data_IF_857534714718
#
_entry.id   IF_857534714718
#
_cell.length_a   1.000
_cell.length_b   1.000
_cell.length_c   1.000
_cell.angle_alpha   90.00
_cell.angle_beta   90.00
_cell.angle_gamma   90.00
#
_symmetry.space_group_name_H-M   'P 1'
#
loop_
_entity.id
_entity.type
_entity.pdbx_description
1 polymer ?
#
# COMPACT_ATOMS: atom_id res chain seq x y z
N UNK A 1 3.53 19.70 7.76
CA UNK A 1 3.70 18.84 8.70
C UNK A 1 4.65 18.02 9.43
N UNK A 2 4.03 17.22 10.27
CA UNK A 2 4.83 16.63 11.09
C UNK A 2 5.24 15.39 11.01
N UNK A 3 6.72 14.98 11.69
CA UNK A 3 7.15 13.37 11.21
C UNK A 3 6.07 12.15 11.30
N UNK A 4 5.51 12.38 12.37
CA UNK A 4 4.42 11.33 13.00
C UNK A 4 3.07 11.21 12.12
N UNK A 5 3.13 12.34 11.46
CA UNK A 5 1.38 12.12 10.31
C UNK A 5 2.78 11.99 9.19
N UNK A 6 3.36 11.74 8.63
CA UNK A 6 4.03 11.88 7.29
C UNK A 6 4.52 9.97 7.95
N UNK A 7 4.80 9.98 8.94
CA UNK A 7 5.01 8.53 9.25
C UNK A 7 3.77 7.40 9.37
N UNK A 8 2.77 7.96 9.74
CA UNK A 8 1.40 7.13 9.71
C UNK A 8 0.88 7.24 8.23
N UNK A 9 0.76 8.18 7.47
CA UNK A 9 0.53 7.47 6.07
C UNK A 9 1.36 6.87 5.48
N UNK A 10 2.63 6.35 5.57
CA UNK A 10 3.73 5.63 5.14
C UNK A 10 2.60 4.18 5.60
N UNK A 11 2.55 4.06 6.97
CA UNK A 11 1.59 2.78 7.84
C UNK A 11 0.83 2.54 7.14
N UNK A 12 -0.33 3.38 6.82
CA UNK A 12 -1.69 3.45 6.01
C UNK A 12 -1.54 3.12 4.78
N UNK A 13 -0.88 3.30 4.12
CA UNK A 13 -0.40 2.93 3.00
C UNK A 13 -0.11 1.34 2.59
N UNK A 14 1.29 1.22 3.61
CA UNK A 14 1.04 -0.24 3.35
C UNK A 14 0.61 -1.34 4.11
N UNK A 15 -0.34 -1.07 5.01
CA UNK A 15 -1.20 -1.61 5.45
C UNK A 15 -2.74 -2.03 4.96
N UNK A 16 -2.95 -1.10 4.17
CA UNK A 16 -4.45 -0.74 3.25
C UNK A 16 -3.59 -1.69 1.91
N UNK A 17 -2.53 -1.40 1.49
CA UNK A 17 -1.81 -2.42 0.50
C UNK A 17 -1.93 -3.95 1.22
N UNK A 18 -1.43 -4.38 2.28
CA UNK A 18 -1.52 -5.62 2.71
C UNK A 18 -2.95 -6.24 2.92
N UNK A 19 -3.50 -5.80 3.20
CA UNK A 19 -5.12 -5.86 3.47
C UNK A 19 -5.79 -6.34 1.97
N UNK A 20 -5.42 -5.43 1.16
CA UNK A 20 -5.92 -5.75 0.05
C UNK A 20 -5.39 -6.48 -0.97
N UNK A 21 -4.38 -6.83 -0.87
CA UNK A 21 -3.28 -8.24 -1.16
C UNK A 21 -4.15 -9.44 -0.87
N UNK A 22 -4.12 -9.38 0.21
CA UNK A 22 -4.56 -10.51 0.77
C UNK A 22 -5.83 -10.81 0.78
N UNK A 23 -6.76 -10.10 0.92
CA UNK A 23 -8.39 -10.01 0.38
C UNK A 23 -8.34 -10.99 -1.30
N UNK A 24 -7.46 -10.47 -1.83
CA UNK A 24 -7.70 -10.97 -3.25
C UNK A 24 -6.80 -12.44 -4.22
N UNK A 25 -5.65 -11.85 -3.04
CA UNK A 25 -4.38 -13.24 -3.61
C UNK A 25 -4.67 -14.47 -4.32
N UNK A 26 -5.49 -15.28 -3.22
CA UNK A 26 -6.15 -16.71 -3.53
C UNK A 26 -6.95 -16.42 -4.62
N UNK A 27 -7.91 -15.51 -4.91
CA UNK A 27 -8.54 -15.44 -6.19
C UNK A 27 -8.41 -15.43 -7.43
N UNK A 28 -6.84 -14.74 -7.92
CA UNK A 28 -6.32 -14.59 -8.87
C UNK A 28 -6.25 -15.92 -9.78
N UNK A 29 -6.32 -16.12 -10.88
CA UNK A 29 -6.26 -17.22 -11.74
C UNK A 29 -4.52 -17.51 -12.48
N UNK A 30 -4.03 -16.08 -12.65
CA UNK A 30 -2.99 -16.32 -13.73
C UNK A 30 -1.72 -16.60 -12.24
N UNK A 31 -1.06 -17.16 -12.83
CA UNK A 31 0.28 -17.39 -11.32
C UNK A 31 1.64 -16.33 -11.47
N UNK A 32 1.12 -15.48 -12.74
CA UNK A 32 2.30 -14.33 -13.04
C UNK A 32 1.72 -13.44 -12.16
N UNK A 33 0.32 -13.08 -12.04
CA UNK A 33 -0.10 -12.23 -10.90
C UNK A 33 0.19 -12.48 -9.93
N UNK A 34 -0.43 -13.88 -9.56
CA UNK A 34 -0.27 -14.55 -8.12
C UNK A 34 1.22 -14.09 -7.31
N UNK A 35 2.31 -14.11 -7.97
CA UNK A 35 3.65 -14.18 -7.78
C UNK A 35 4.00 -12.72 -7.44
N UNK A 36 3.55 -12.09 -8.56
CA UNK A 36 3.30 -9.94 -8.28
C UNK A 36 2.91 -9.29 -7.13
N UNK A 37 2.30 -10.15 -6.49
CA UNK A 37 1.18 -10.20 -5.56
C UNK A 37 1.72 -10.24 -4.09
N UNK A 38 2.77 -11.72 -4.26
CA UNK A 38 3.15 -12.17 -3.34
C UNK A 38 4.78 -11.24 -3.02
N UNK A 39 5.14 -10.93 -3.61
CA UNK A 39 6.22 -9.87 -3.78
C UNK A 39 6.16 -8.61 -3.62
N UNK A 40 4.90 -7.72 -3.83
CA UNK A 40 4.13 -6.56 -3.46
C UNK A 40 4.14 -6.80 -2.05
N UNK A 41 3.79 -7.88 -1.62
CA UNK A 41 3.32 -8.15 0.06
C UNK A 41 4.27 -8.23 0.78
N UNK A 42 5.73 -8.76 0.22
CA UNK A 42 6.95 -8.79 1.11
C UNK A 42 7.21 -7.34 1.10
N UNK A 43 7.36 -6.94 -0.07
CA UNK A 43 7.81 -5.75 -0.08
C UNK A 43 7.07 -4.30 1.08
N UNK A 44 5.76 -4.45 0.54
CA UNK A 44 5.03 -3.57 2.10
C UNK A 44 5.59 -4.55 3.33
N UNK A 45 5.41 -5.32 3.72
CA UNK A 45 5.88 -5.70 5.21
C UNK A 45 7.41 -5.19 5.47
N UNK A 46 8.52 -5.44 4.89
CA UNK A 46 9.81 -4.81 4.85
C UNK A 46 9.34 -3.49 5.32
N UNK A 47 8.83 -2.60 4.59
CA UNK A 47 8.57 -1.12 4.31
C UNK A 47 7.94 -0.97 5.92
N UNK A 48 6.80 -1.87 6.08
CA UNK A 48 6.33 -1.36 7.30
C UNK A 48 7.23 -1.60 8.44
N UNK A 49 8.30 -2.72 8.57
CA UNK A 49 9.21 -2.82 9.85
C UNK A 49 10.43 -1.65 9.72
N UNK A 50 10.67 -1.06 8.75
CA UNK A 50 11.45 0.09 8.52
C UNK A 50 10.93 1.30 8.82
N UNK A 51 9.17 1.55 8.69
CA UNK A 51 8.40 2.64 9.52
C UNK A 51 8.24 2.61 10.59
N UNK A 52 8.57 1.21 11.62
CA UNK A 52 8.25 0.66 12.69
C UNK A 52 9.36 1.08 13.28
N UNK A 53 10.56 0.56 12.89
CA UNK A 53 11.74 1.15 13.62
C UNK A 53 11.94 2.57 13.91
N UNK A 54 11.52 3.19 13.02
CA UNK A 54 11.94 4.40 12.83
C UNK A 54 10.76 5.47 14.35
N UNK A 55 9.93 4.93 14.14
CA UNK A 55 9.07 5.19 15.49
C UNK A 55 9.52 4.87 16.80
N UNK A 56 9.98 3.62 16.59
CA UNK A 56 10.90 3.74 17.98
C UNK A 56 11.90 4.19 18.23
N UNK A 57 13.06 4.53 17.50
CA UNK A 57 14.49 5.46 17.72
C UNK A 57 13.70 6.52 18.05
N UNK A 58 12.98 6.96 17.53
CA UNK A 58 12.37 8.81 17.25
C UNK A 58 11.67 9.11 18.79
N UNK A 59 10.30 7.91 19.17
CA UNK A 59 9.71 8.23 19.78
C UNK A 59 8.39 8.91 19.19
N UNK A 60 8.30 8.41 18.11
CA UNK A 60 7.25 8.63 17.10
C UNK A 60 6.32 8.01 17.80
N UNK A 61 4.84 8.77 17.64
CA UNK A 61 3.65 7.87 17.99
C UNK A 61 2.72 7.84 17.11
N UNK A 62 2.40 6.44 15.92
CA UNK A 62 1.57 6.64 14.99
C UNK A 62 0.07 5.48 15.29
N UNK A 63 -0.79 5.80 14.83
CA UNK A 63 -2.15 5.25 14.64
C UNK A 63 -2.41 4.22 13.69
N UNK A 64 -2.79 2.96 14.14
CA UNK A 64 -3.08 2.28 13.24
C UNK A 64 -4.29 1.79 12.30
N UNK A 65 -4.29 1.10 11.24
CA UNK A 65 -5.87 1.22 10.78
C UNK A 65 -6.79 0.56 11.17
N UNK A 66 -7.91 1.72 11.51
CA UNK A 66 -9.12 0.67 12.90
C UNK A 66 -9.21 -0.90 11.64
N UNK A 67 -9.52 -1.56 12.69
CA UNK A 67 -10.13 -2.96 12.42
C UNK A 67 -11.52 -2.81 11.48
N UNK A 68 -12.25 -2.20 11.43
CA UNK A 68 -13.45 -1.68 10.74
C UNK A 68 -13.24 -1.52 9.35
N UNK A 69 -12.35 -0.31 9.33
CA UNK A 69 -11.80 0.13 7.53
C UNK A 69 -11.08 -1.04 7.09
N UNK A 70 -10.47 -1.91 7.93
CA UNK A 70 -9.80 -3.19 6.98
C UNK A 70 -10.53 -4.20 7.17
N UNK A 71 -11.98 -4.65 7.36
CA UNK A 71 -13.00 -5.40 6.90
C UNK A 71 -13.69 -5.65 5.85
N UNK A 72 -14.03 -3.69 6.10
CA UNK A 72 -14.82 -2.65 4.85
C UNK A 72 -14.21 -3.40 4.00
N UNK A 73 -12.85 -2.68 4.05
CA UNK A 73 -12.06 -2.88 2.46
C UNK A 73 -11.78 -4.45 1.99
N UNK A 74 -12.00 -5.55 2.88
CA UNK A 74 -12.24 -7.04 2.29
C UNK A 74 -13.59 -6.82 1.33
N UNK A 75 -14.68 -6.23 2.24
CA UNK A 75 -16.00 -7.11 1.97
C UNK A 75 -16.46 -6.29 0.27
N UNK A 76 -15.49 -4.93 0.41
CA UNK A 76 -15.72 -4.11 -1.00
C UNK A 76 -14.86 -4.99 -1.95
N UNK A 77 -13.67 -5.39 -1.57
CA UNK A 77 -12.91 -6.38 -3.00
C UNK A 77 -13.70 -7.31 -2.83
N UNK A 78 -14.69 -8.06 -1.95
CA UNK A 78 -15.18 -9.35 -2.64
C UNK A 78 -16.39 -8.98 -3.35
N UNK A 79 -17.27 -7.97 -3.00
CA UNK A 79 -18.41 -7.67 -4.17
C UNK A 79 -17.79 -7.08 -5.52
N UNK A 80 -16.81 -6.56 -5.57
CA UNK A 80 -16.39 -5.94 -6.93
C UNK A 80 -15.71 -7.09 -7.67
N UNK A 81 -15.09 -8.55 -7.08
CA UNK A 81 -14.67 -9.40 -7.69
C UNK A 81 -16.07 -10.62 -8.10
N UNK A 82 -17.03 -10.03 -7.64
CA UNK A 82 -18.42 -11.11 -8.46
C UNK A 82 -18.62 -10.63 -9.90
N UNK A 83 -19.03 -11.73 -10.63
CA UNK A 83 -18.72 -11.99 -11.86
C UNK A 83 -17.85 -12.18 -12.62
N UNK A 84 -17.41 -12.23 -14.21
CA UNK A 84 -16.18 -12.77 -14.92
C UNK A 84 -15.08 -11.89 -14.78
N UNK A 85 -14.05 -12.21 -15.06
CA UNK A 85 -12.92 -11.43 -15.71
C UNK A 85 -12.02 -11.10 -14.04
N UNK A 86 -11.77 -12.68 -13.28
CA UNK A 86 -11.43 -12.13 -12.61
C UNK A 86 -10.01 -11.31 -12.12
N UNK A 87 -9.21 -11.87 -13.00
CA UNK A 87 -7.88 -11.07 -12.51
C UNK A 87 -7.55 -9.33 -13.42
N UNK A 88 -8.48 -8.93 -14.49
CA UNK A 88 -8.88 -7.91 -14.29
C UNK A 88 -9.33 -7.08 -13.49
N UNK A 89 -10.20 -7.37 -13.01
CA UNK A 89 -10.73 -6.84 -11.96
C UNK A 89 -9.64 -7.05 -10.63
N UNK A 90 -9.30 -7.54 -10.39
CA UNK A 90 -8.03 -7.53 -9.30
C UNK A 90 -6.82 -6.59 -9.58
N UNK A 91 -6.94 -6.64 -11.05
CA UNK A 91 -5.62 -5.73 -11.33
C UNK A 91 -6.13 -4.33 -11.62
N UNK A 92 -7.55 -4.02 -11.21
CA UNK A 92 -8.04 -2.42 -11.56
C UNK A 92 -8.08 -2.42 -9.88
N UNK A 93 -8.49 -3.23 -8.94
CA UNK A 93 -8.44 -2.62 -7.58
C UNK A 93 -6.80 -2.44 -7.26
N UNK A 94 -5.76 -3.12 -7.67
CA UNK A 94 -4.24 -3.26 -7.09
C UNK A 94 -3.86 -1.21 -7.88
N UNK A 95 -4.31 -1.38 -8.88
CA UNK A 95 -3.80 -0.22 -9.27
C UNK A 95 -4.47 1.41 -8.84
N UNK A 96 -5.69 0.94 -8.50
CA UNK A 96 -6.66 1.93 -7.45
C UNK A 96 -5.89 1.93 -6.08
N UNK A 97 -5.50 1.34 -5.20
CA UNK A 97 -4.82 1.27 -4.25
C UNK A 97 -3.54 1.80 -4.45
N UNK A 98 -2.76 1.39 -5.17
CA UNK A 98 -1.22 1.97 -5.50
C UNK A 98 -1.39 3.52 -5.75
N UNK A 99 -2.54 4.00 -6.90
CA UNK A 99 -2.78 5.11 -7.15
C UNK A 99 -3.19 6.22 -6.18
N UNK A 100 -3.64 6.01 -5.15
CA UNK A 100 -4.55 6.28 -3.73
C UNK A 100 -2.65 6.62 -2.87
N UNK A 101 -1.56 5.30 -3.30
CA UNK A 101 -0.78 5.60 -2.27
C UNK A 101 0.66 6.16 -2.86
N UNK A 102 0.32 6.63 -4.16
CA UNK A 102 1.19 7.78 -4.97
C UNK A 102 0.95 9.03 -4.71
N UNK A 103 -0.37 9.78 -4.50
CA UNK A 103 -1.25 10.21 -4.41
C UNK A 103 -0.95 11.38 -2.81
N UNK A 104 -1.50 10.45 -1.58
CA UNK A 104 -1.04 10.14 -0.24
C UNK A 104 0.60 10.84 -0.43
N UNK A 105 1.38 10.25 -0.55
CA UNK A 105 2.83 9.76 -0.57
C UNK A 105 3.54 11.34 -1.20
N UNK A 106 2.88 11.53 -2.34
CA UNK A 106 3.02 13.01 -3.01
C UNK A 106 2.95 13.98 -2.16
N UNK A 107 1.73 14.21 -1.76
CA UNK A 107 1.24 15.05 -0.80
C UNK A 107 1.90 15.23 0.49
N UNK A 108 2.58 14.51 0.77
CA UNK A 108 2.72 14.23 2.21
C UNK A 108 4.74 15.30 2.09
N UNK A 109 5.30 14.21 1.03
CA UNK A 109 6.49 14.99 0.36
C UNK A 109 6.18 16.47 0.42
N UNK A 110 5.21 16.80 -0.37
CA UNK A 110 5.02 18.17 -0.68
C UNK A 110 4.80 19.07 0.53
N UNK A 111 4.36 18.05 1.47
CA UNK A 111 3.65 19.53 2.72
C UNK A 111 4.77 19.18 3.62
N UNK A 112 5.98 18.57 3.75
CA UNK A 112 7.06 18.15 4.79
C UNK A 112 8.24 18.03 4.01
N UNK A 113 9.07 19.27 4.11
CA UNK A 113 10.14 19.25 3.06
C UNK A 113 11.20 19.55 4.08
N UNK A 114 10.52 19.34 5.38
CA UNK A 114 11.62 19.78 6.71
C UNK A 114 11.47 18.38 7.70
N UNK A 115 11.18 17.32 7.24
CA UNK A 115 11.01 15.94 8.01
C UNK A 115 11.84 15.41 7.76
N UNK A 116 12.18 14.49 8.56
CA UNK A 116 13.05 13.88 9.10
C UNK A 116 13.46 13.32 7.33
N UNK A 117 14.75 12.82 7.40
CA UNK A 117 15.59 12.80 6.01
C UNK A 117 15.18 10.99 5.80
N UNK A 118 15.44 10.63 6.97
CA UNK A 118 15.09 9.12 6.62
C UNK A 118 14.21 8.82 6.28
N UNK A 119 12.97 9.32 7.09
CA UNK A 119 11.13 9.20 6.69
C UNK A 119 11.22 9.67 5.23
N UNK A 120 11.95 10.80 4.98
CA UNK A 120 11.66 11.04 3.80
C UNK A 120 11.71 10.26 2.44
N UNK A 121 13.25 9.32 2.77
CA UNK A 121 13.41 8.79 2.03
C UNK A 121 13.04 7.49 1.75
N UNK A 122 12.17 7.09 3.38
CA UNK A 122 11.46 5.65 2.64
C UNK A 122 10.07 6.19 2.76
N UNK A 123 9.33 7.31 2.11
CA UNK A 123 8.41 7.71 1.39
C UNK A 123 8.50 8.22 0.31
N UNK A 124 9.69 8.27 0.18
CA UNK A 124 9.73 8.24 -1.73
C UNK A 124 9.77 6.83 -2.33
N UNK A 125 10.79 6.01 -1.89
CA UNK A 125 10.84 4.82 -2.26
C UNK A 125 9.05 4.01 -2.33
N UNK A 126 8.53 4.63 -0.94
CA UNK A 126 6.99 3.53 -1.11
C UNK A 126 6.40 4.54 -2.15
N UNK A 127 6.19 5.65 -2.75
CA UNK A 127 5.66 6.21 -3.65
C UNK A 127 6.03 5.69 -5.50
N UNK A 128 7.65 5.21 -5.13
CA UNK A 128 8.13 4.86 -6.14
C UNK A 128 7.76 3.41 -6.59
N UNK A 129 7.59 2.75 -5.39
CA UNK A 129 7.21 1.12 -5.31
C UNK A 129 5.82 1.16 -6.47
N UNK A 130 4.89 2.36 -5.92
CA UNK A 130 3.12 1.90 -5.95
C UNK A 130 3.36 2.63 -7.71
N UNK A 131 4.29 3.46 -7.99
CA UNK A 131 4.47 3.76 -9.49
C UNK A 131 4.72 2.36 -9.78
N UNK A 132 5.55 1.74 -10.13
CA UNK A 132 6.36 0.60 -10.22
C UNK A 132 5.23 -0.37 -9.99
N UNK A 133 4.13 -0.80 -9.48
CA UNK A 133 3.42 -1.64 -9.21
C UNK A 133 2.16 -1.50 -10.64
N UNK A 134 1.76 0.04 -10.48
CA UNK A 134 0.67 -0.17 -11.68
C UNK A 134 1.30 -0.44 -12.68
N UNK A 135 2.54 0.11 -12.93
CA UNK A 135 2.99 -0.11 -14.74
C UNK A 135 3.17 -1.81 -14.50
N UNK A 136 3.03 -2.67 -13.81
CA UNK A 136 3.61 -4.19 -13.97
C UNK A 136 2.36 -4.50 -13.60
N UNK A 137 1.19 -4.00 -13.21
CA UNK A 137 -0.06 -4.40 -13.09
C UNK A 137 -1.01 -4.18 -14.42
N UNK A 138 -0.80 -3.45 -14.82
CA UNK A 138 -1.43 -2.97 -16.41
C UNK A 138 -1.97 -4.39 -17.63
N UNK A 139 -0.94 -5.62 -16.93
CA UNK A 139 -0.99 -6.24 -18.32
C UNK A 139 -1.93 -7.66 -17.57
N UNK A 140 -2.34 -7.21 -17.01
CA UNK A 140 -3.31 -7.99 -16.42
C UNK A 140 -4.91 -7.36 -16.41
N UNK A 141 -4.91 -6.33 -17.18
CA UNK A 141 -6.48 -5.23 -16.94
C UNK A 141 -7.03 -6.37 -18.20
#
# INVERSE_FOLDING_TARGET
MNNEKMLTGVLHTVQMGQAGIRSVMDKAVNPALKQQMKQQLQTYDSMEHEALKLAARNGWQVQDISPAVLRMSRLMAAVRLMGGRRDSKIAGMLIQGNTRGVILGSKNLHRGPDADPQLRELTQRLVAQEKCSIENTQQYL
#
